data_IF_898269658159
#
_entry.id   IF_898269658159
#
_cell.length_a   1.000
_cell.length_b   1.000
_cell.length_c   1.000
_cell.angle_alpha   90.00
_cell.angle_beta   90.00
_cell.angle_gamma   90.00
#
_symmetry.space_group_name_H-M   'P 1'
#
loop_
_entity.id
_entity.type
_entity.pdbx_description
1 polymer ?
#
# COMPACT_ATOMS: atom_id res chain seq x y z
N UNK A 1 -16.44 -39.28 13.81
CA UNK A 1 -14.76 -38.53 14.20
C UNK A 1 -14.47 -37.39 13.21
N UNK A 2 -15.22 -37.49 11.82
CA UNK A 2 -15.63 -36.41 10.46
C UNK A 2 -16.33 -34.98 10.73
N UNK A 3 -17.40 -34.97 11.91
CA UNK A 3 -17.69 -33.70 11.36
C UNK A 3 -16.95 -32.47 12.46
N UNK A 4 -16.30 -33.18 13.53
CA UNK A 4 -15.18 -32.53 14.47
C UNK A 4 -14.31 -31.92 13.37
N UNK A 5 -13.20 -32.60 12.81
CA UNK A 5 -12.46 -32.44 11.59
C UNK A 5 -12.70 -31.51 10.59
N UNK A 6 -14.19 -31.80 10.30
CA UNK A 6 -14.67 -31.03 9.33
C UNK A 6 -14.73 -29.41 9.82
N UNK A 7 -16.12 -28.98 11.10
CA UNK A 7 -15.80 -27.99 11.41
C UNK A 7 -14.58 -27.12 11.80
N UNK A 8 -13.56 -27.98 12.64
CA UNK A 8 -12.29 -27.17 12.98
C UNK A 8 -11.75 -26.49 11.37
N UNK A 9 -11.54 -27.62 10.20
CA UNK A 9 -10.57 -27.02 9.08
C UNK A 9 -11.55 -26.10 8.25
N UNK A 10 -13.35 -25.94 8.54
CA UNK A 10 -13.96 -24.84 8.16
C UNK A 10 -13.49 -23.68 9.23
N UNK A 11 -13.47 -23.65 10.29
CA UNK A 11 -12.95 -22.44 11.48
C UNK A 11 -11.62 -21.70 11.03
N UNK A 12 -10.19 -22.76 10.72
CA UNK A 12 -9.24 -22.50 10.38
C UNK A 12 -9.12 -22.02 9.31
N UNK A 13 -10.27 -22.02 8.17
CA UNK A 13 -9.77 -21.79 6.78
C UNK A 13 -10.60 -20.04 6.59
N UNK A 14 -11.49 -19.90 7.36
CA UNK A 14 -12.59 -18.87 7.70
C UNK A 14 -11.71 -17.64 8.26
N UNK A 15 -10.58 -18.36 9.46
CA UNK A 15 -10.13 -17.05 10.64
C UNK A 15 -8.64 -16.81 9.39
N UNK A 16 -7.98 -17.76 8.70
CA UNK A 16 -7.00 -17.66 7.36
C UNK A 16 -7.42 -16.38 6.46
N UNK A 17 -9.02 -16.35 5.85
CA UNK A 17 -9.52 -15.75 5.23
C UNK A 17 -9.30 -13.94 5.73
N UNK A 18 -9.79 -14.17 6.94
CA UNK A 18 -10.04 -12.94 7.63
C UNK A 18 -8.90 -12.00 8.10
N UNK A 19 -7.70 -12.95 8.72
CA UNK A 19 -6.32 -13.03 8.72
C UNK A 19 -6.06 -12.14 7.10
N UNK A 20 -5.68 -12.60 6.38
CA UNK A 20 -5.12 -11.99 4.91
C UNK A 20 -6.43 -10.55 4.12
N UNK A 21 -7.81 -10.60 3.78
CA UNK A 21 -8.22 -9.77 3.97
C UNK A 21 -7.75 -8.29 5.30
N UNK A 22 -7.73 -8.50 6.10
CA UNK A 22 -6.99 -7.46 6.84
C UNK A 22 -5.50 -7.22 6.88
N UNK A 23 -4.87 -7.59 6.79
CA UNK A 23 -3.49 -7.22 5.95
C UNK A 23 -3.54 -6.81 4.45
N UNK A 24 -4.37 -7.00 4.13
CA UNK A 24 -4.94 -6.67 2.70
C UNK A 24 -5.70 -5.17 3.09
N UNK A 25 -6.28 -4.83 3.68
CA UNK A 25 -6.53 -3.66 4.27
C UNK A 25 -5.81 -2.72 4.57
N UNK A 26 -4.80 -3.37 6.12
CA UNK A 26 -3.94 -2.80 6.12
C UNK A 26 -2.79 -2.32 5.31
N UNK A 27 -2.22 -2.50 4.32
CA UNK A 27 -1.32 -2.39 3.33
C UNK A 27 -2.14 -1.37 2.12
N UNK A 28 -3.60 -1.22 1.83
CA UNK A 28 -3.96 -0.11 1.15
C UNK A 28 -4.00 1.02 2.14
N UNK A 29 -3.68 1.12 2.99
CA UNK A 29 -3.93 1.56 4.33
C UNK A 29 -2.91 2.76 4.10
N UNK A 30 -1.52 2.01 4.39
CA UNK A 30 -0.27 2.74 4.64
C UNK A 30 0.10 3.22 2.90
N UNK A 31 -0.49 2.65 1.67
CA UNK A 31 -0.17 2.89 0.80
C UNK A 31 -1.03 4.39 0.30
N UNK A 32 -2.33 3.98 0.76
CA UNK A 32 -2.93 5.97 0.41
C UNK A 32 -2.16 6.69 1.25
N UNK A 33 -1.74 6.50 2.62
CA UNK A 33 -1.14 7.23 3.12
C UNK A 33 0.20 7.95 2.59
N UNK A 34 1.15 7.01 2.14
CA UNK A 34 2.21 6.84 2.03
C UNK A 34 2.32 8.04 -0.04
N UNK A 35 0.91 7.80 -0.31
CA UNK A 35 1.05 8.52 -2.28
C UNK A 35 0.56 9.64 -1.18
N UNK A 36 -0.05 10.46 -0.23
CA UNK A 36 -0.65 11.38 0.28
C UNK A 36 0.16 12.89 1.01
N UNK A 37 1.16 11.66 1.63
CA UNK A 37 2.57 12.35 1.96
C UNK A 37 3.58 12.76 1.02
N UNK A 38 3.74 11.89 0.05
CA UNK A 38 4.36 12.41 -1.51
C UNK A 38 3.78 13.36 -2.33
N UNK A 39 2.28 13.58 -2.06
CA UNK A 39 1.80 14.98 -2.33
C UNK A 39 1.66 16.01 -1.43
N UNK A 40 1.68 16.26 -0.67
CA UNK A 40 2.08 16.92 0.53
C UNK A 40 3.77 17.65 0.31
N UNK A 41 4.55 16.71 0.43
CA UNK A 41 5.72 16.73 0.42
C UNK A 41 6.23 17.93 -1.27
N UNK A 42 5.16 16.97 -2.56
CA UNK A 42 5.56 17.95 -3.79
C UNK A 42 5.36 19.27 -3.51
N UNK A 43 4.24 19.92 -2.51
CA UNK A 43 3.41 20.96 -2.39
C UNK A 43 4.56 22.17 -0.98
N UNK A 44 5.31 21.34 -0.52
CA UNK A 44 6.30 21.88 0.57
C UNK A 44 7.30 22.16 -0.20
N UNK A 45 7.98 21.16 -1.27
CA UNK A 45 9.25 21.77 -2.08
C UNK A 45 8.89 22.62 -2.85
N UNK A 46 7.33 22.82 -3.93
CA UNK A 46 7.08 24.61 -4.47
C UNK A 46 7.79 25.05 -3.76
N UNK A 47 7.05 25.53 -2.35
CA UNK A 47 6.80 26.32 -1.40
C UNK A 47 8.24 27.52 -1.33
N UNK A 48 9.30 26.13 -0.50
CA UNK A 48 10.70 26.52 -0.32
C UNK A 48 11.47 26.61 -1.55
N UNK A 49 11.08 26.31 -2.70
CA UNK A 49 11.90 27.07 -3.84
C UNK A 49 11.46 28.36 -3.89
N UNK A 50 9.85 28.28 -3.71
CA UNK A 50 9.50 29.96 -3.78
C UNK A 50 10.04 30.75 -2.52
N UNK A 51 10.33 30.14 -1.99
CA UNK A 51 11.00 31.21 -0.40
C UNK A 51 12.58 31.01 -1.20
N UNK A 52 12.78 30.21 -1.24
CA UNK A 52 14.57 30.58 -2.12
C UNK A 52 14.93 31.69 -2.64
N UNK A 53 13.96 31.52 -3.58
CA UNK A 53 14.15 32.37 -5.10
C UNK A 53 13.67 34.28 -4.66
N UNK A 54 12.86 34.44 -3.33
CA UNK A 54 12.14 35.38 -3.37
C UNK A 54 13.29 35.87 -2.10
N UNK A 55 14.41 35.50 -1.57
CA UNK A 55 15.44 35.48 -0.54
C UNK A 55 15.18 35.34 0.86
N UNK A 56 13.92 35.05 1.30
CA UNK A 56 13.17 34.52 2.69
C UNK A 56 13.98 33.34 2.90
N UNK A 57 14.54 32.34 2.26
CA UNK A 57 15.48 31.24 2.54
C UNK A 57 16.69 31.76 1.61
N UNK A 58 17.62 31.08 2.89
CA UNK A 58 19.10 31.26 2.20
C UNK A 58 19.17 29.43 1.57
N UNK A 59 20.39 29.97 0.23
CA UNK A 59 20.29 28.75 -0.33
C UNK A 59 21.00 27.36 0.84
N UNK A 60 21.70 27.93 1.64
CA UNK A 60 22.73 26.97 2.59
C UNK A 60 21.08 25.81 3.44
N UNK A 61 20.07 26.61 3.42
CA UNK A 61 19.00 26.10 4.13
C UNK A 61 17.63 25.29 3.08
N UNK A 62 18.09 26.05 1.85
CA UNK A 62 17.18 25.27 0.67
C UNK A 62 17.98 23.80 0.51
N UNK A 63 18.93 23.59 0.42
CA UNK A 63 20.09 22.62 -0.04
C UNK A 63 19.93 21.60 1.10
N UNK A 64 19.64 21.75 2.43
CA UNK A 64 19.26 21.05 3.47
C UNK A 64 18.32 20.67 3.51
N UNK A 65 17.21 21.46 3.67
CA UNK A 65 15.81 21.09 3.76
C UNK A 65 14.98 19.87 2.57
N UNK A 66 15.69 20.76 1.11
CA UNK A 66 15.34 20.01 0.01
C UNK A 66 15.72 18.30 0.20
N UNK A 67 17.22 17.95 0.19
CA UNK A 67 17.74 17.03 0.54
C UNK A 67 16.80 15.98 1.49
N UNK A 68 16.29 16.55 2.99
CA UNK A 68 15.80 15.92 3.75
C UNK A 68 14.37 15.21 3.26
N UNK A 69 13.46 16.07 2.42
CA UNK A 69 12.64 16.11 1.65
C UNK A 69 12.32 15.13 0.71
N UNK A 70 13.88 15.54 -0.19
CA UNK A 70 13.98 14.27 -1.66
C UNK A 70 14.12 13.03 -1.16
N UNK A 71 14.74 12.77 0.30
CA UNK A 71 15.19 11.10 0.55
C UNK A 71 13.99 10.32 1.25
N UNK A 72 12.92 11.16 1.91
CA UNK A 72 11.57 10.86 2.08
C UNK A 72 11.11 10.77 1.01
N UNK A 73 10.69 11.39 0.28
CA UNK A 73 9.78 11.35 -0.67
C UNK A 73 10.42 9.59 -1.59
N UNK A 74 11.56 9.82 -1.77
CA UNK A 74 12.16 8.65 -2.64
C UNK A 74 12.13 7.25 -1.59
N UNK A 75 12.04 6.91 -0.35
CA UNK A 75 11.98 6.15 0.68
C UNK A 75 10.37 5.91 0.04
N UNK A 76 9.05 6.87 0.04
CA UNK A 76 7.66 6.55 0.18
C UNK A 76 7.52 6.14 -1.46
N UNK A 77 8.20 6.86 -2.10
CA UNK A 77 7.93 6.08 -3.76
C UNK A 77 8.51 4.36 -3.52
N UNK A 78 9.73 3.96 -3.12
CA UNK A 78 9.89 2.72 -3.06
C UNK A 78 8.72 1.73 -2.24
N UNK A 79 8.08 2.55 -1.31
CA UNK A 79 7.28 1.54 -0.11
C UNK A 79 5.53 1.58 -1.26
N UNK A 80 5.65 2.63 -2.16
CA UNK A 80 4.17 2.36 -3.28
C UNK A 80 4.89 1.75 -3.92
N UNK A 81 5.78 1.45 -4.76
CA UNK A 81 5.94 0.75 -6.07
C UNK A 81 5.64 -0.81 -5.20
N UNK A 82 6.51 -1.01 -4.14
CA UNK A 82 6.54 -2.39 -3.60
C UNK A 82 5.01 -2.84 -3.12
N UNK A 83 4.40 -2.12 -2.14
CA UNK A 83 2.73 -2.15 -2.01
C UNK A 83 1.78 -2.16 -2.95
N UNK A 84 2.17 -1.51 -3.85
CA UNK A 84 1.21 -1.36 -4.89
C UNK A 84 1.09 -3.12 -5.91
N UNK A 85 2.32 -3.49 -5.98
CA UNK A 85 2.47 -4.95 -6.62
C UNK A 85 1.77 -5.68 -6.00
N UNK A 86 2.44 -5.40 -4.57
CA UNK A 86 1.87 -6.63 -3.75
C UNK A 86 0.11 -6.69 -4.00
N UNK A 87 -0.26 -5.78 -3.17
CA UNK A 87 -1.74 -5.31 -3.45
C UNK A 87 -2.49 -6.01 -4.82
N UNK A 88 -1.94 -5.73 -5.99
CA UNK A 88 -2.59 -6.01 -7.23
C UNK A 88 -2.00 -7.49 -7.18
N UNK A 89 -0.82 -8.17 -6.84
CA UNK A 89 -0.70 -9.45 -6.75
C UNK A 89 -2.22 -10.48 -6.35
N UNK A 90 -2.03 -9.80 -4.81
CA UNK A 90 -3.27 -10.31 -4.26
C UNK A 90 -4.58 -10.41 -4.26
N UNK A 91 -5.18 -9.54 -5.42
CA UNK A 91 -6.21 -8.83 -5.86
C UNK A 91 -6.53 -10.49 -7.15
N UNK A 92 -5.34 -10.11 -7.55
CA UNK A 92 -5.51 -10.70 -8.51
C UNK A 92 -5.43 -12.86 -8.51
N UNK A 93 -4.93 -13.01 -7.64
CA UNK A 93 -4.87 -14.09 -6.66
C UNK A 93 -6.29 -14.18 -6.66
N UNK A 94 -7.38 -13.61 -5.75
CA UNK A 94 -8.80 -13.47 -5.36
C UNK A 94 -9.78 -13.78 -6.14
N UNK A 95 -9.23 -12.84 -7.26
CA UNK A 95 -10.26 -12.96 -8.80
C UNK A 95 -10.31 -14.14 -9.61
N UNK A 96 -8.76 -14.95 -9.39
CA UNK A 96 -8.51 -16.28 -10.23
C UNK A 96 -9.18 -17.61 -9.26
N UNK A 97 -9.10 -17.31 -8.18
CA UNK A 97 -10.04 -18.18 -7.45
C UNK A 97 -11.32 -18.30 -7.50
N UNK A 98 -12.04 -16.95 -7.72
CA UNK A 98 -13.57 -16.91 -7.55
C UNK A 98 -13.76 -17.46 -9.23
N UNK A 99 -13.07 -17.06 -10.04
CA UNK A 99 -13.53 -17.27 -11.34
C UNK A 99 -13.46 -19.21 -11.60
N UNK A 100 -12.09 -19.71 -10.80
CA UNK A 100 -12.00 -21.20 -10.88
C UNK A 100 -13.39 -22.05 -10.09
N UNK A 101 -13.69 -21.83 -9.12
CA UNK A 101 -15.14 -21.90 -8.29
C UNK A 101 -15.96 -21.86 -9.07
N UNK A 102 -16.45 -20.68 -9.73
CA UNK A 102 -17.49 -20.15 -10.33
C UNK A 102 -17.88 -21.17 -11.50
N UNK A 103 -16.32 -21.89 -12.36
CA UNK A 103 -16.44 -22.88 -13.38
C UNK A 103 -16.58 -24.08 -13.01
N UNK A 104 -16.17 -24.93 -11.70
CA UNK A 104 -16.35 -25.74 -11.37
C UNK A 104 -17.92 -26.16 -11.30
N UNK A 105 -18.24 -24.85 -10.36
CA UNK A 105 -20.00 -24.75 -10.53
C UNK A 105 -20.64 -25.09 -11.36
N UNK A 106 -20.20 -24.32 -12.50
CA UNK A 106 -21.29 -25.23 -14.10
C UNK A 106 -20.83 -26.43 -14.37
N UNK A 107 -19.76 -27.39 -13.72
CA UNK A 107 -19.67 -28.26 -14.46
C UNK A 107 -19.63 -29.15 -13.26
N UNK A 108 -20.55 -28.99 -12.40
CA UNK A 108 -21.20 -29.74 -10.93
C UNK A 108 -22.01 -29.68 -10.18
#
# INVERSE_FOLDING_TARGET
MTQYEDDFIQRAAERSLRERDKALAQKKAVLAQSEKRIAELDVIFKRIYEDNISGKLSDERFIKLSRDYEQEQAQLKAVVETLGREVKQQEQKKTNVRKFISVVKKYT
#
